data_IF_583171674280
#
_entry.id   IF_583171674280
#
_cell.length_a   1.000
_cell.length_b   1.000
_cell.length_c   1.000
_cell.angle_alpha   90.00
_cell.angle_beta   90.00
_cell.angle_gamma   90.00
#
_symmetry.space_group_name_H-M   'P 1'
#
loop_
_entity.id
_entity.type
_entity.pdbx_description
1 polymer ?
#
# COMPACT_ATOMS: atom_id res chain seq x y z
N UNK A 1 -7.39 -14.87 1.25
CA UNK A 1 -6.98 -14.61 -0.13
C UNK A 1 -6.75 -12.90 0.01
N UNK A 2 -5.99 -12.29 -0.59
CA UNK A 2 -5.67 -11.10 -0.73
C UNK A 2 -6.53 -10.44 -1.84
N UNK A 3 -7.14 -9.13 -1.60
CA UNK A 3 -7.46 -8.67 -2.76
C UNK A 3 -6.95 -7.13 -3.14
N UNK A 4 -6.00 -6.78 -3.97
CA UNK A 4 -5.74 -5.30 -4.27
C UNK A 4 -6.27 -4.33 -4.84
N UNK A 5 -7.02 -3.28 -4.36
CA UNK A 5 -7.99 -2.37 -5.40
C UNK A 5 -6.64 -1.52 -5.33
N UNK A 6 -6.52 -1.41 -7.06
CA UNK A 6 -6.03 -0.57 -7.53
C UNK A 6 -6.53 0.78 -8.73
N UNK A 7 -5.60 1.87 -7.88
CA UNK A 7 -6.64 3.32 -8.61
C UNK A 7 -5.39 3.69 -9.48
N UNK A 8 -5.49 4.54 -10.71
CA UNK A 8 -4.43 4.48 -11.67
C UNK A 8 -3.64 6.15 -10.79
N UNK A 9 -2.53 6.16 -11.12
CA UNK A 9 -1.25 7.27 -10.82
C UNK A 9 -1.50 7.33 -9.25
N UNK A 10 -1.50 6.39 -8.59
CA UNK A 10 -1.93 5.81 -7.02
C UNK A 10 -0.52 4.86 -6.32
N UNK A 11 -0.17 5.34 -5.40
CA UNK A 11 0.89 4.40 -4.86
C UNK A 11 0.58 2.59 -5.07
N UNK A 12 -0.46 2.31 -5.13
CA UNK A 12 -0.53 1.07 -5.05
C UNK A 12 0.31 0.06 -5.88
N UNK A 13 0.86 0.45 -7.04
CA UNK A 13 1.72 0.31 -7.96
C UNK A 13 2.91 -0.22 -6.87
N UNK A 14 2.89 -0.27 -5.57
CA UNK A 14 4.13 -0.43 -4.65
C UNK A 14 3.57 -1.55 -3.93
N UNK A 15 2.80 -1.76 -3.99
CA UNK A 15 1.75 -2.72 -3.24
C UNK A 15 1.84 -4.28 -4.20
N UNK A 16 1.36 -4.12 -5.81
CA UNK A 16 1.87 -5.03 -6.39
C UNK A 16 3.39 -5.17 -6.91
N UNK A 17 3.81 -4.14 -6.88
CA UNK A 17 5.60 -4.77 -7.09
C UNK A 17 5.67 -5.66 -5.66
N UNK A 18 5.05 -5.45 -4.66
CA UNK A 18 5.45 -6.11 -3.54
C UNK A 18 4.77 -7.38 -3.47
N UNK A 19 3.60 -7.68 -3.89
CA UNK A 19 2.60 -8.94 -4.24
C UNK A 19 3.35 -9.54 -5.39
N UNK A 20 4.21 -9.09 -6.37
CA UNK A 20 4.94 -10.29 -7.62
C UNK A 20 6.17 -10.23 -6.76
N UNK A 21 6.96 -9.86 -5.86
CA UNK A 21 8.32 -10.09 -4.63
C UNK A 21 8.04 -11.17 -4.27
N UNK A 22 6.93 -11.60 -3.47
CA UNK A 22 6.33 -12.24 -2.68
C UNK A 22 5.97 -13.55 -3.44
N UNK A 23 5.29 -13.20 -4.42
CA UNK A 23 4.72 -14.66 -5.47
C UNK A 23 3.80 -15.17 -4.58
N UNK A 24 3.06 -14.85 -3.33
CA UNK A 24 1.37 -15.03 -3.20
C UNK A 24 0.31 -14.61 -3.99
N UNK A 25 -0.99 -15.61 -4.05
CA UNK A 25 -2.13 -15.33 -5.25
C UNK A 25 -2.82 -14.31 -4.48
N UNK A 26 -3.36 -13.41 -5.01
CA UNK A 26 -3.85 -12.54 -4.94
C UNK A 26 -4.67 -11.81 -6.37
N UNK A 27 -6.31 -11.53 -6.04
CA UNK A 27 -6.74 -10.94 -7.28
C UNK A 27 -6.88 -9.68 -7.04
N UNK A 28 -6.68 -8.74 -8.31
CA UNK A 28 -6.51 -7.38 -8.85
C UNK A 28 -7.42 -6.82 -9.30
N UNK A 29 -8.13 -5.69 -8.67
CA UNK A 29 -9.11 -5.12 -9.19
C UNK A 29 -8.92 -3.56 -9.55
N UNK A 30 -9.02 -3.14 -10.70
CA UNK A 30 -8.49 -2.08 -11.03
C UNK A 30 -10.07 -1.11 -11.31
N UNK A 31 -9.59 0.14 -10.26
CA UNK A 31 -10.44 1.19 -10.52
C UNK A 31 -9.45 2.45 -11.22
N UNK A 32 -10.84 3.53 -11.66
CA UNK A 32 -10.34 4.55 -12.41
C UNK A 32 -10.65 5.77 -11.95
N UNK A 33 -9.80 7.15 -11.84
CA UNK A 33 -10.29 7.87 -11.31
C UNK A 33 -10.81 8.66 -12.49
N UNK A 34 -11.73 9.61 -12.06
CA UNK A 34 -13.03 10.30 -12.87
C UNK A 34 -11.98 11.70 -13.64
N UNK A 35 -12.56 11.16 -14.68
CA UNK A 35 -11.41 12.45 -16.00
C UNK A 35 -11.66 13.48 -15.56
N UNK A 36 -12.29 14.21 -14.56
CA UNK A 36 -13.03 15.42 -15.07
C UNK A 36 -12.40 16.45 -13.61
N UNK A 37 -12.61 15.33 -12.34
CA UNK A 37 -12.26 15.71 -11.02
C UNK A 37 -11.22 15.37 -10.56
N UNK A 38 -10.40 14.40 -11.26
CA UNK A 38 -9.12 13.26 -10.85
C UNK A 38 -9.52 12.37 -9.60
N UNK A 39 -10.68 12.46 -9.19
CA UNK A 39 -11.04 11.84 -7.79
C UNK A 39 -11.36 10.37 -7.83
N UNK A 40 -11.30 9.64 -6.90
CA UNK A 40 -11.61 8.39 -6.57
C UNK A 40 -12.56 7.77 -7.11
N UNK A 41 -13.16 6.62 -7.86
CA UNK A 41 -14.39 6.58 -8.58
C UNK A 41 -15.12 5.78 -6.77
N UNK A 42 -16.75 5.87 -6.83
CA UNK A 42 -17.55 5.90 -5.80
C UNK A 42 -17.33 4.56 -5.15
N UNK A 43 -17.29 3.31 -5.84
CA UNK A 43 -16.67 2.04 -5.56
C UNK A 43 -15.84 1.91 -4.64
N UNK A 44 -14.57 2.98 -4.29
CA UNK A 44 -13.64 2.44 -3.48
C UNK A 44 -14.08 3.65 -1.97
N UNK A 45 -14.84 4.30 -2.07
CA UNK A 45 -15.34 5.08 -1.20
C UNK A 45 -16.55 4.00 0.01
N UNK A 46 -16.95 2.79 -1.14
CA UNK A 46 -18.23 2.28 -0.61
C UNK A 46 -17.02 1.18 0.12
N UNK A 47 -15.73 1.18 -0.25
CA UNK A 47 -14.63 -0.08 0.66
C UNK A 47 -14.36 0.75 1.79
N UNK A 48 -14.06 1.51 2.17
CA UNK A 48 -13.80 2.58 2.95
C UNK A 48 -13.94 4.24 2.93
N UNK A 49 -14.20 4.85 4.11
CA UNK A 49 -14.69 6.33 3.66
C UNK A 49 -13.77 6.99 3.03
N UNK A 50 -12.06 6.92 3.35
CA UNK A 50 -11.03 7.72 2.77
C UNK A 50 -11.00 7.48 1.57
N UNK A 51 -11.82 6.44 0.80
CA UNK A 51 -11.60 5.88 -0.74
C UNK A 51 -10.10 6.33 -1.75
N UNK A 52 -9.30 6.12 -0.65
CA UNK A 52 -7.59 6.07 -1.11
C UNK A 52 -7.29 4.85 -1.78
N UNK A 53 -6.40 4.93 -2.42
CA UNK A 53 -5.33 3.79 -2.88
C UNK A 53 -4.16 4.01 -2.26
N UNK A 54 -3.32 3.18 -2.52
CA UNK A 54 -3.43 1.36 -2.44
C UNK A 54 -4.75 1.14 -1.22
N UNK A 55 -5.58 0.17 -1.42
CA UNK A 55 -6.30 -0.32 -0.44
C UNK A 55 -6.54 -2.23 -0.64
N UNK A 56 -6.31 -3.07 0.31
CA UNK A 56 -6.31 -4.42 0.27
C UNK A 56 -7.67 -5.13 1.35
N UNK A 57 -8.09 -5.97 0.80
CA UNK A 57 -9.16 -6.82 1.54
C UNK A 57 -7.96 -8.37 1.69
N UNK A 58 -7.75 -8.48 3.11
CA UNK A 58 -7.09 -9.73 3.92
C UNK A 58 -8.01 -10.05 5.44
N UNK A 59 -8.36 -11.22 4.86
CA UNK A 59 -9.04 -12.24 6.41
C UNK A 59 -10.03 -11.56 6.63
N UNK A 60 -10.98 -10.27 5.81
CA UNK A 60 -11.88 -9.53 6.44
C UNK A 60 -11.85 -8.57 7.02
N UNK A 61 -10.43 -7.86 6.82
CA UNK A 61 -9.86 -6.16 6.70
C UNK A 61 -10.22 -5.90 5.43
N UNK A 62 -10.75 -4.51 5.85
CA UNK A 62 -10.30 -3.78 4.76
C UNK A 62 -8.77 -2.83 5.26
N UNK A 63 -8.12 -2.51 4.54
CA UNK A 63 -6.70 -1.87 4.94
C UNK A 63 -6.36 -1.08 4.57
N UNK A 64 -5.68 0.09 4.31
CA UNK A 64 -5.27 1.50 3.78
C UNK A 64 -3.53 1.83 4.28
N UNK A 65 -2.89 2.93 3.57
CA UNK A 65 -2.13 3.51 4.23
C UNK A 65 -0.53 2.46 3.37
N UNK A 66 0.29 2.58 2.83
CA UNK A 66 0.78 1.78 2.10
C UNK A 66 1.38 0.97 2.31
N UNK A 67 2.51 2.19 3.46
CA UNK A 67 3.69 1.67 4.22
C UNK A 67 2.68 0.00 5.84
N UNK A 68 1.22 0.61 5.71
CA UNK A 68 1.05 -0.20 6.68
C UNK A 68 1.26 -1.56 6.18
N UNK A 69 0.68 -1.31 4.62
CA UNK A 69 0.03 -2.54 4.03
C UNK A 69 1.25 -4.06 3.78
N UNK A 70 2.61 -2.81 3.28
CA UNK A 70 3.75 -3.15 3.50
C UNK A 70 3.89 -3.99 4.29
N UNK A 71 3.86 -3.63 5.48
CA UNK A 71 3.94 -4.06 6.62
C UNK A 71 3.64 -5.44 7.48
N UNK A 72 1.91 -5.11 6.72
CA UNK A 72 1.56 -6.29 7.57
C UNK A 72 2.06 -7.37 5.85
N UNK A 73 2.12 -7.64 4.72
CA UNK A 73 1.93 -8.02 3.88
C UNK A 73 3.12 -9.11 3.86
N UNK A 74 4.27 -8.30 3.99
CA UNK A 74 5.82 -8.83 4.94
C UNK A 74 5.61 -9.57 6.04
N UNK A 75 5.06 -9.12 7.32
CA UNK A 75 4.50 -10.33 8.25
C UNK A 75 4.08 -11.28 8.09
N UNK A 76 3.13 -11.81 7.48
CA UNK A 76 2.40 -12.50 6.79
C UNK A 76 2.77 -13.29 6.01
N UNK A 77 3.46 -13.14 4.81
CA UNK A 77 3.98 -13.64 3.40
C UNK A 77 5.10 -14.03 3.28
N UNK A 78 6.08 -12.99 3.86
CA UNK A 78 7.42 -13.12 3.74
C UNK A 78 7.95 -12.49 4.82
N UNK A 79 8.26 -12.94 6.27
CA UNK A 79 8.69 -12.27 7.59
C UNK A 79 10.28 -12.22 7.47
N UNK A 80 10.88 -13.15 6.78
CA UNK A 80 12.44 -12.89 5.87
C UNK A 80 12.84 -11.39 5.31
N UNK A 81 11.72 -10.48 4.99
CA UNK A 81 11.79 -9.47 4.66
C UNK A 81 11.75 -8.45 5.80
N UNK A 82 11.46 -8.46 6.61
CA UNK A 82 11.67 -7.50 7.91
C UNK A 82 12.75 -8.13 9.11
N UNK A 83 13.53 -7.09 9.39
CA UNK A 83 14.24 -7.14 10.25
C UNK A 83 13.89 -7.57 11.52
N UNK A 84 14.27 -8.31 12.30
CA UNK A 84 13.88 -8.82 13.26
C UNK A 84 13.93 -7.35 14.60
N UNK A 85 12.37 -7.40 15.46
CA UNK A 85 12.37 -6.58 16.18
C UNK A 85 13.72 -6.42 17.61
N UNK A 86 13.95 -5.21 18.00
CA UNK A 86 15.06 -5.31 18.59
C UNK A 86 16.13 -5.48 18.53
N UNK A 87 16.44 -5.10 16.93
CA UNK A 87 17.68 -5.20 16.47
C UNK A 87 17.70 -3.33 16.08
N UNK A 88 19.45 -3.37 15.85
CA UNK A 88 19.94 -2.09 14.82
C UNK A 88 19.34 -2.15 13.50
N UNK A 89 19.08 -3.06 13.05
CA UNK A 89 18.69 -3.27 11.58
C UNK A 89 16.81 -3.02 11.57
N UNK A 90 16.35 -3.49 12.42
CA UNK A 90 14.60 -3.15 12.56
C UNK A 90 14.82 -1.64 12.76
N UNK A 91 15.33 -0.83 13.72
CA UNK A 91 15.36 1.03 14.03
C UNK A 91 15.53 1.24 12.59
N UNK A 92 16.48 0.97 11.33
CA UNK A 92 16.90 1.17 10.50
C UNK A 92 15.39 0.77 9.45
N UNK A 93 15.41 -0.16 9.53
CA UNK A 93 13.34 -0.32 8.77
C UNK A 93 12.58 0.45 9.18
N UNK A 94 12.31 0.74 10.12
CA UNK A 94 11.67 1.55 10.85
C UNK A 94 11.34 2.99 10.18
N UNK A 95 12.94 3.63 9.91
CA UNK A 95 13.17 4.85 9.63
C UNK A 95 12.82 5.26 8.71
N UNK A 96 13.19 3.85 7.47
CA UNK A 96 13.25 4.28 6.14
C UNK A 96 12.15 3.87 5.74
N UNK A 97 10.95 3.42 6.28
CA UNK A 97 9.21 3.04 5.97
C UNK A 97 8.83 4.51 6.41
N UNK A 98 9.01 4.97 7.40
CA UNK A 98 8.33 6.40 7.95
C UNK A 98 9.21 7.29 7.05
N UNK A 99 10.38 7.63 7.19
CA UNK A 99 10.66 8.50 5.92
C UNK A 99 10.29 8.78 4.33
N UNK A 100 9.72 6.98 3.72
CA UNK A 100 9.42 7.26 2.19
C UNK A 100 8.13 8.09 2.28
N UNK A 101 6.93 7.85 3.56
CA UNK A 101 5.55 8.62 3.08
C UNK A 101 5.41 9.60 3.96
N UNK A 102 6.35 9.72 5.35
CA UNK A 102 6.08 11.20 5.70
C UNK A 102 7.61 12.36 5.75
N UNK A 103 8.18 12.08 4.89
CA UNK A 103 9.30 13.14 4.54
C UNK A 103 9.83 13.05 2.88
N UNK A 104 9.97 11.96 2.40
CA UNK A 104 10.70 12.13 0.94
C UNK A 104 9.35 11.91 -0.31
N UNK A 105 8.57 11.71 -0.06
CA UNK A 105 7.35 11.97 -0.44
C UNK A 105 6.41 13.22 -1.05
N UNK A 106 6.52 13.93 -0.01
CA UNK A 106 5.66 15.24 0.22
C UNK A 106 6.42 16.00 -0.95
N UNK A 107 8.06 15.94 -1.00
CA UNK A 107 8.18 17.05 -1.95
C UNK A 107 8.08 16.21 -3.19
N UNK A 108 8.19 15.07 -3.81
CA UNK A 108 8.10 14.92 -5.10
C UNK A 108 6.56 14.54 -5.81
N UNK A 109 5.46 15.01 -4.31
CA UNK A 109 4.30 15.32 -4.60
C UNK A 109 4.08 16.77 -5.01
N UNK A 110 4.63 17.57 -4.07
CA UNK A 110 4.88 19.20 -4.39
C UNK A 110 5.42 19.69 -5.60
N UNK A 111 6.25 18.58 -6.30
CA UNK A 111 6.92 18.91 -7.73
C UNK A 111 5.84 18.10 -9.02
N UNK A 112 5.29 18.35 -8.91
CA UNK A 112 4.33 17.68 -9.97
C UNK A 112 3.41 18.68 -10.21
#
# INVERSE_FOLDING_TARGET
>A
MIKLHHLNRSRSLRILWLLEEIGTPYEFVIHQRNEKTNLAPPALLALHPLGKSPMIEMDGDTIIESAAITELLCAKYAPQMIPDAGTSAHIRHLEAMHFAEGSAMTPVLLNL
#
